data_IF_114680884441
#
_entry.id   IF_114680884441
#
_cell.length_a   1.000
_cell.length_b   1.000
_cell.length_c   1.000
_cell.angle_alpha   90.00
_cell.angle_beta   90.00
_cell.angle_gamma   90.00
#
_symmetry.space_group_name_H-M   'P 1'
#
loop_
_entity.id
_entity.type
_entity.pdbx_description
1 polymer ?
#
# COMPACT_ATOMS: atom_id res chain seq x y z
N UNK A 1 27.61 3.09 25.06
CA UNK A 1 26.52 3.04 25.43
C UNK A 1 25.45 3.50 24.73
N UNK A 2 24.81 3.25 24.09
CA UNK A 2 23.53 3.35 23.03
C UNK A 2 22.08 2.97 23.28
N UNK A 3 21.62 3.66 24.01
CA UNK A 3 20.43 3.00 24.29
C UNK A 3 19.63 2.53 23.08
N UNK A 4 18.98 1.93 22.82
CA UNK A 4 17.98 1.94 21.60
C UNK A 4 16.79 1.93 22.34
N UNK A 5 16.23 3.13 22.12
CA UNK A 5 14.68 3.18 22.63
C UNK A 5 13.58 2.62 21.64
N UNK A 6 13.59 1.43 22.71
CA UNK A 6 12.31 0.52 22.29
C UNK A 6 11.19 1.35 21.87
N UNK A 7 10.65 1.70 20.87
CA UNK A 7 9.48 2.51 20.38
C UNK A 7 8.58 1.20 19.71
N UNK A 8 8.13 0.00 20.56
CA UNK A 8 6.77 -0.74 20.00
C UNK A 8 7.00 -1.23 18.93
N UNK A 9 7.83 -2.49 18.94
CA UNK A 9 8.49 -3.78 18.14
C UNK A 9 7.34 -3.95 17.19
N UNK A 10 7.44 -3.70 16.04
CA UNK A 10 6.64 -4.60 14.75
C UNK A 10 5.66 -4.29 14.02
N UNK A 11 4.80 -2.54 14.39
CA UNK A 11 3.95 -2.03 13.36
C UNK A 11 4.16 -1.59 12.69
N UNK A 12 5.61 -0.65 11.94
CA UNK A 12 5.71 0.70 11.47
C UNK A 12 6.30 -0.18 9.98
N UNK A 13 5.60 0.39 8.62
CA UNK A 13 6.43 0.05 7.60
C UNK A 13 6.76 1.27 6.83
N UNK A 14 8.36 0.95 6.38
CA UNK A 14 9.08 2.43 5.91
C UNK A 14 9.16 2.74 4.41
N UNK A 15 8.63 3.65 3.56
CA UNK A 15 8.44 4.20 2.43
C UNK A 15 9.59 5.11 2.06
N UNK A 16 9.57 5.05 0.59
CA UNK A 16 10.43 6.23 0.15
C UNK A 16 11.30 6.42 -0.10
N UNK A 17 12.31 6.11 -1.68
CA UNK A 17 13.56 6.05 -1.45
C UNK A 17 14.13 4.73 -1.35
N UNK A 18 13.45 3.99 -1.15
CA UNK A 18 13.87 2.22 -0.71
C UNK A 18 14.66 1.73 -1.76
N UNK A 19 15.31 0.96 -2.43
CA UNK A 19 16.37 0.06 -3.01
C UNK A 19 16.70 -1.49 -2.42
N UNK A 20 17.33 -1.97 -3.33
CA UNK A 20 18.54 -2.80 -2.76
C UNK A 20 19.15 -2.71 -1.91
N UNK A 21 20.11 -1.19 -1.91
CA UNK A 21 20.81 -0.73 -1.16
C UNK A 21 20.91 -0.28 0.47
N UNK A 22 19.70 -0.10 0.34
CA UNK A 22 19.13 0.18 1.94
C UNK A 22 18.04 -0.37 2.44
N UNK A 23 16.96 -1.43 1.73
CA UNK A 23 15.85 -1.81 3.16
C UNK A 23 16.30 -2.63 3.57
N UNK A 24 17.56 -3.37 3.98
CA UNK A 24 18.03 -4.08 5.23
C UNK A 24 18.32 -3.18 6.50
N UNK A 25 18.87 -2.12 5.90
CA UNK A 25 19.17 -0.84 7.33
C UNK A 25 17.89 -0.60 7.58
N UNK A 26 17.32 -0.10 7.14
CA UNK A 26 16.03 -0.22 7.70
C UNK A 26 14.87 -0.74 8.16
N UNK A 27 15.22 -2.18 8.15
CA UNK A 27 14.90 -3.13 8.78
C UNK A 27 15.54 -3.84 10.46
N UNK A 28 16.42 -3.60 9.98
CA UNK A 28 17.64 -3.33 11.29
C UNK A 28 17.54 -2.40 11.65
N UNK A 29 16.80 -0.74 11.77
CA UNK A 29 16.62 0.14 12.64
C UNK A 29 15.15 0.04 12.98
N UNK A 30 14.34 -1.12 12.92
CA UNK A 30 12.87 -1.43 13.30
C UNK A 30 11.80 -1.53 12.71
N UNK A 31 12.09 -1.16 11.29
CA UNK A 31 10.71 -0.93 10.51
C UNK A 31 10.27 -2.46 10.20
N UNK A 32 9.68 -2.82 10.94
CA UNK A 32 8.40 -4.37 10.50
C UNK A 32 8.45 -4.69 9.05
N UNK A 33 8.02 -3.75 7.77
CA UNK A 33 8.62 -3.76 6.53
C UNK A 33 8.68 -2.74 6.03
N UNK A 34 9.36 -2.62 4.27
CA UNK A 34 9.99 -1.65 3.66
C UNK A 34 8.76 -1.54 2.46
N UNK A 35 8.44 -0.68 1.96
CA UNK A 35 7.62 -0.26 1.35
C UNK A 35 8.71 0.34 -0.09
N UNK A 36 8.62 -0.79 -1.26
CA UNK A 36 9.29 0.10 -2.75
C UNK A 36 8.35 0.64 -3.76
N UNK A 37 8.71 1.39 -3.98
CA UNK A 37 7.59 2.24 -5.25
C UNK A 37 8.59 2.47 -6.51
N UNK A 38 9.10 3.90 -6.78
CA UNK A 38 10.04 4.14 -8.24
C UNK A 38 10.75 3.21 -8.20
N UNK A 39 11.73 2.73 -7.68
CA UNK A 39 12.76 1.60 -7.44
C UNK A 39 12.35 0.58 -8.50
N UNK A 40 11.27 0.34 -8.78
CA UNK A 40 10.96 -1.15 -9.63
C UNK A 40 10.38 -0.01 -11.05
N UNK A 41 10.84 1.05 -11.19
CA UNK A 41 10.19 1.39 -12.90
C UNK A 41 11.36 2.26 -12.91
N UNK A 42 12.55 1.62 -13.45
CA UNK A 42 13.84 2.28 -14.57
C UNK A 42 13.32 2.82 -15.34
N UNK A 43 13.66 4.47 -15.56
CA UNK A 43 13.01 5.23 -16.74
C UNK A 43 11.46 4.61 -17.27
N UNK A 44 10.78 4.68 -16.47
CA UNK A 44 9.17 3.99 -16.26
C UNK A 44 8.79 2.96 -17.01
N UNK A 45 9.74 2.44 -16.58
CA UNK A 45 9.33 0.69 -16.96
C UNK A 45 9.51 0.09 -16.12
N UNK A 46 8.34 -1.21 -15.65
CA UNK A 46 8.76 -2.17 -14.70
C UNK A 46 9.99 -3.00 -15.06
N UNK A 47 10.24 -3.27 -13.76
CA UNK A 47 11.33 -4.29 -13.62
C UNK A 47 11.79 -5.54 -13.10
N UNK A 48 11.36 -6.51 -13.25
CA UNK A 48 11.16 -7.68 -12.55
C UNK A 48 12.58 -7.97 -11.99
N UNK A 49 13.59 -7.84 -12.64
CA UNK A 49 15.02 -8.23 -12.12
C UNK A 49 14.82 -7.69 -10.77
N UNK A 50 14.59 -6.10 -10.36
CA UNK A 50 14.43 -4.98 -9.37
C UNK A 50 14.08 -5.89 -8.42
N UNK A 51 12.70 -6.20 -8.72
CA UNK A 51 11.61 -6.68 -7.86
C UNK A 51 12.27 -7.84 -7.32
N UNK A 52 12.66 -9.35 -7.97
CA UNK A 52 13.40 -10.42 -7.68
C UNK A 52 14.30 -9.91 -6.89
N UNK A 53 15.21 -9.00 -6.85
CA UNK A 53 16.55 -8.79 -6.22
C UNK A 53 15.92 -8.18 -4.62
N UNK A 54 15.39 -7.21 -4.82
CA UNK A 54 14.49 -6.61 -2.82
C UNK A 54 13.86 -7.89 -2.40
N UNK A 55 12.78 -8.58 -3.19
CA UNK A 55 12.06 -9.47 -2.71
C UNK A 55 12.76 -10.67 -2.25
N UNK A 56 13.91 -11.23 -2.49
CA UNK A 56 15.04 -11.84 -2.08
C UNK A 56 15.68 -11.65 -1.08
N UNK A 57 16.42 -10.43 -1.43
CA UNK A 57 16.90 -9.64 0.19
C UNK A 57 16.33 -9.59 1.31
N UNK A 58 15.14 -8.92 1.12
CA UNK A 58 14.44 -8.60 2.62
C UNK A 58 13.27 -9.99 3.00
N UNK A 59 12.60 -10.75 1.89
CA UNK A 59 12.03 -11.69 2.13
C UNK A 59 10.42 -11.38 1.85
N UNK A 60 9.57 -11.70 1.16
CA UNK A 60 8.37 -11.71 1.06
C UNK A 60 7.87 -11.19 2.00
N UNK A 61 7.69 -11.77 3.28
CA UNK A 61 6.93 -11.21 3.81
C UNK A 61 7.46 -9.83 4.72
N UNK A 62 8.29 -9.23 4.14
CA UNK A 62 8.92 -7.72 4.62
C UNK A 62 8.68 -6.99 3.98
N UNK A 63 8.10 -7.23 2.37
CA UNK A 63 8.31 -6.66 1.55
C UNK A 63 6.61 -6.34 1.03
N UNK A 64 6.20 -4.63 0.64
CA UNK A 64 5.73 -3.82 0.45
C UNK A 64 5.78 -3.17 -0.93
N UNK A 65 4.74 -3.38 -1.62
CA UNK A 65 5.06 -2.71 -3.31
C UNK A 65 3.65 -1.56 -3.31
N UNK A 66 4.49 -0.61 -3.29
CA UNK A 66 3.02 0.71 -3.30
C UNK A 66 3.25 0.80 -4.97
N UNK A 67 2.23 0.64 -5.44
CA UNK A 67 1.58 1.26 -7.44
C UNK A 67 0.73 2.34 -7.48
N UNK A 68 1.80 3.41 -7.16
CA UNK A 68 0.30 5.19 -7.44
C UNK A 68 -0.27 4.79 -8.92
N UNK A 69 -1.33 5.00 -8.80
CA UNK A 69 -2.11 4.50 -10.64
C UNK A 69 -2.85 5.91 -11.07
N UNK A 70 -2.69 6.24 -12.06
CA UNK A 70 -4.11 7.49 -12.48
C UNK A 70 -4.71 6.68 -13.86
N UNK A 71 -5.81 7.12 -14.50
CA UNK A 71 -6.38 6.92 -15.16
C UNK A 71 -5.79 7.29 -16.06
N UNK A 72 -5.71 6.44 -17.74
CA UNK A 72 -5.62 7.05 -18.85
C UNK A 72 -6.58 6.03 -19.91
N UNK A 73 -7.26 6.83 -20.15
CA UNK A 73 -8.82 6.32 -21.18
C UNK A 73 -9.27 5.51 -20.48
N UNK A 74 -9.69 4.06 -20.75
CA UNK A 74 -10.58 3.12 -19.79
C UNK A 74 -9.53 2.49 -18.93
N UNK A 75 -8.16 2.88 -19.39
CA UNK A 75 -7.18 1.84 -18.64
C UNK A 75 -6.69 2.43 -17.18
N UNK A 76 -6.09 1.55 -15.99
CA UNK A 76 -5.32 2.24 -15.24
C UNK A 76 -3.80 1.72 -15.03
N UNK A 77 -3.39 3.21 -15.35
CA UNK A 77 -1.57 2.92 -15.77
C UNK A 77 -1.07 3.32 -14.30
N UNK A 78 0.10 2.20 -14.07
CA UNK A 78 0.78 2.87 -13.08
C UNK A 78 1.89 4.38 -13.26
N UNK A 79 1.44 5.12 -12.36
CA UNK A 79 1.95 6.66 -12.14
C UNK A 79 2.93 6.51 -11.21
N UNK A 80 4.03 7.23 -11.60
CA UNK A 80 5.53 7.59 -10.55
C UNK A 80 5.30 9.51 -11.09
N UNK A 81 6.74 9.79 -9.52
CA UNK A 81 6.85 11.17 -9.75
C UNK A 81 5.51 12.25 -9.48
N UNK A 82 4.80 12.20 -8.42
CA UNK A 82 3.83 12.69 -8.49
C UNK A 82 2.80 12.60 -9.20
N UNK A 83 2.67 11.55 -10.11
CA UNK A 83 1.78 11.30 -10.99
C UNK A 83 1.73 12.36 -12.12
N UNK A 84 2.91 12.90 -12.49
CA UNK A 84 3.72 13.60 -13.64
C UNK A 84 4.34 12.45 -14.87
N UNK A 85 4.41 11.17 -14.59
CA UNK A 85 4.83 10.30 -14.83
C UNK A 85 3.99 9.10 -14.99
N UNK A 86 3.53 9.02 -16.51
CA UNK A 86 2.66 7.86 -16.66
C UNK A 86 3.46 6.52 -17.51
N UNK A 87 3.84 5.52 -16.82
CA UNK A 87 4.88 4.06 -17.24
C UNK A 87 4.15 3.45 -17.91
N UNK A 88 4.77 2.34 -19.05
CA UNK A 88 3.71 1.46 -19.81
C UNK A 88 3.12 0.15 -19.01
N UNK A 89 2.74 0.04 -17.68
CA UNK A 89 2.66 -1.06 -16.79
C UNK A 89 0.79 -0.24 -16.78
N UNK A 90 0.19 -1.53 -17.11
CA UNK A 90 -1.11 -1.63 -16.35
C UNK A 90 -1.59 -1.80 -15.69
N UNK A 91 -2.33 -1.74 -14.12
CA UNK A 91 -3.34 -1.99 -13.13
C UNK A 91 -4.13 -2.98 -13.33
N UNK A 92 -3.72 -4.40 -13.70
CA UNK A 92 -4.78 -5.41 -13.87
C UNK A 92 -4.35 -6.50 -13.29
N UNK A 93 -5.19 -7.62 -12.77
CA UNK A 93 -5.00 -8.82 -12.79
C UNK A 93 -3.96 -9.35 -12.35
N UNK A 94 -3.47 -9.28 -14.13
CA UNK A 94 -1.97 -10.01 -14.47
C UNK A 94 -1.14 -9.60 -13.89
N UNK A 95 -0.83 -8.34 -13.71
CA UNK A 95 0.29 -7.24 -13.00
C UNK A 95 0.30 -7.78 -11.42
N UNK A 96 -1.41 -7.31 -10.83
CA UNK A 96 -1.09 -8.06 -9.43
C UNK A 96 -0.81 -9.07 -9.23
N UNK A 97 -1.27 -10.61 -9.79
CA UNK A 97 -0.98 -11.45 -9.76
C UNK A 97 0.80 -11.64 -9.44
N UNK A 98 1.17 -11.28 -10.70
CA UNK A 98 2.65 -11.20 -10.89
C UNK A 98 3.32 -10.54 -9.52
N UNK A 99 2.84 -9.34 -9.34
CA UNK A 99 3.50 -9.01 -8.40
C UNK A 99 3.45 -9.80 -6.59
N UNK A 100 1.85 -10.29 -6.47
CA UNK A 100 1.79 -10.84 -5.72
C UNK A 100 2.54 -12.17 -4.87
N UNK A 101 3.32 -12.94 -6.05
CA UNK A 101 4.59 -13.72 -5.91
C UNK A 101 5.89 -12.96 -5.20
N UNK A 102 5.63 -11.95 -5.05
CA UNK A 102 7.07 -11.21 -4.27
C UNK A 102 6.84 -10.39 -3.16
N UNK A 103 5.61 -9.70 -3.06
CA UNK A 103 5.40 -9.57 -1.84
C UNK A 103 4.24 -9.61 -1.08
N UNK A 104 4.04 -8.91 -0.08
CA UNK A 104 2.60 -8.42 0.77
C UNK A 104 2.25 -7.69 -0.09
N UNK A 105 0.85 -7.03 -0.51
CA UNK A 105 0.70 -6.22 -1.96
C UNK A 105 0.03 -4.67 -0.59
N UNK A 106 0.51 -3.51 -1.19
CA UNK A 106 -0.13 -2.70 -0.72
C UNK A 106 -0.28 -1.02 -1.75
N UNK A 107 -1.53 -1.12 -2.14
CA UNK A 107 -1.36 -0.56 -3.05
C UNK A 107 -2.40 0.88 -3.25
N UNK A 108 -1.68 1.88 -3.68
CA UNK A 108 -2.24 3.75 -3.11
C UNK A 108 -2.70 3.59 -4.80
N UNK A 109 -4.23 3.12 -4.87
CA UNK A 109 -5.04 3.66 -6.03
C UNK A 109 -6.00 4.63 -5.67
N UNK A 110 -5.93 6.21 -7.07
CA UNK A 110 -6.43 7.49 -6.30
C UNK A 110 -8.18 6.83 -7.09
N UNK A 111 -9.37 7.04 -5.85
CA UNK A 111 -10.55 7.44 -6.14
C UNK A 111 -11.69 6.75 -7.22
N UNK A 112 -12.47 5.85 -6.84
CA UNK A 112 -13.96 5.39 -7.24
C UNK A 112 -14.42 3.94 -6.60
N UNK A 113 -15.74 4.02 -6.24
CA UNK A 113 -16.44 2.83 -6.55
C UNK A 113 -16.17 1.73 -7.01
N UNK A 114 -16.02 1.43 -8.36
CA UNK A 114 -15.78 0.63 -9.51
C UNK A 114 -14.41 0.27 -9.30
N UNK A 115 -13.44 0.68 -8.56
CA UNK A 115 -12.11 0.30 -8.44
C UNK A 115 -12.11 -0.65 -7.35
N UNK A 116 -12.39 -0.19 -5.69
CA UNK A 116 -12.51 -1.40 -4.76
C UNK A 116 -13.63 -2.95 -5.08
N UNK A 117 -14.61 -2.60 -6.19
CA UNK A 117 -15.00 -3.74 -6.58
C UNK A 117 -13.82 -4.60 -7.61
N UNK A 118 -13.38 -3.95 -8.68
CA UNK A 118 -12.04 -4.63 -9.47
C UNK A 118 -11.16 -5.27 -8.57
N UNK A 119 -10.83 -4.42 -7.64
CA UNK A 119 -9.45 -4.81 -6.92
C UNK A 119 -9.67 -6.23 -6.33
N UNK A 120 -11.40 -6.02 -5.23
CA UNK A 120 -11.95 -7.32 -4.47
C UNK A 120 -11.56 -8.12 -5.25
N UNK A 121 -11.66 -8.00 -6.39
CA UNK A 121 -12.19 -9.95 -7.66
C UNK A 121 -10.42 -10.20 -7.72
N UNK A 122 -9.31 -9.04 -8.01
CA UNK A 122 -7.95 -9.39 -8.37
C UNK A 122 -7.06 -9.72 -7.94
N UNK A 123 -7.25 -8.94 -6.55
CA UNK A 123 -6.09 -9.17 -4.86
C UNK A 123 -6.01 -10.53 -4.28
N UNK A 124 -5.36 -11.23 -4.44
CA UNK A 124 -5.06 -12.77 -3.70
C UNK A 124 -4.17 -12.74 -2.35
N UNK A 125 -3.69 -11.52 -2.00
CA UNK A 125 -3.00 -11.18 -0.77
C UNK A 125 -3.51 -10.17 0.28
N UNK A 126 -3.29 -9.91 1.63
CA UNK A 126 -3.70 -8.92 2.17
C UNK A 126 -3.29 -7.29 1.48
N UNK A 127 -3.81 -6.29 1.07
CA UNK A 127 -3.79 -5.37 0.33
C UNK A 127 -4.48 -4.30 0.89
N UNK A 128 -4.04 -2.72 1.03
CA UNK A 128 -4.31 -1.75 1.37
C UNK A 128 -4.68 -0.76 0.56
N UNK A 129 -5.84 -0.09 0.68
CA UNK A 129 -6.18 0.92 -0.50
C UNK A 129 -5.63 2.30 -0.02
N UNK A 130 -5.23 3.17 -0.64
CA UNK A 130 -4.97 4.70 -0.07
C UNK A 130 -5.22 5.20 -0.87
N UNK A 131 -6.16 6.56 -0.75
CA UNK A 131 -6.91 7.33 -1.83
C UNK A 131 -7.88 8.49 -1.72
N UNK A 132 -7.45 9.23 -0.77
CA UNK A 132 -8.35 10.21 -0.72
C UNK A 132 -9.75 9.96 0.43
N UNK A 133 -9.76 8.98 1.54
CA UNK A 133 -10.91 8.22 2.08
C UNK A 133 -10.74 9.50 3.28
N UNK A 134 -12.24 10.36 3.57
CA UNK A 134 -12.66 11.67 4.33
C UNK A 134 -13.66 11.53 4.60
N UNK A 135 -14.49 10.05 4.98
CA UNK A 135 -15.48 9.71 5.78
C UNK A 135 -15.52 8.62 6.34
N UNK A 136 -16.63 8.29 7.35
CA UNK A 136 -15.88 6.76 8.11
C UNK A 136 -16.88 5.65 7.61
N UNK A 137 -17.88 6.52 6.36
CA UNK A 137 -18.80 5.64 5.51
C UNK A 137 -17.47 4.99 4.33
N UNK A 138 -16.99 5.39 4.50
CA UNK A 138 -15.62 4.92 3.42
C UNK A 138 -15.17 3.72 3.33
N UNK A 139 -14.95 3.25 5.19
CA UNK A 139 -14.55 1.61 5.79
C UNK A 139 -16.14 0.81 5.12
N UNK A 140 -17.33 1.15 5.23
CA UNK A 140 -18.22 -0.14 4.77
C UNK A 140 -18.56 0.21 3.66
N UNK A 141 -18.30 1.02 2.90
CA UNK A 141 -17.84 0.86 1.64
C UNK A 141 -17.20 0.33 0.61
N UNK A 142 -15.94 0.11 1.20
CA UNK A 142 -14.96 -0.51 1.04
C UNK A 142 -14.48 -1.95 1.26
N UNK A 143 -15.50 -2.40 2.19
CA UNK A 143 -15.40 -3.66 2.49
C UNK A 143 -16.41 -4.13 2.25
N UNK A 144 -17.59 -3.81 1.96
CA UNK A 144 -18.44 -4.01 0.97
C UNK A 144 -18.40 -4.20 -0.80
N UNK A 145 -17.64 -3.34 -1.07
CA UNK A 145 -17.14 -3.17 -2.39
C UNK A 145 -15.90 -4.72 -2.50
N UNK A 146 -14.97 -4.45 -1.71
CA UNK A 146 -13.56 -5.64 -2.09
C UNK A 146 -14.21 -6.58 -1.40
N UNK A 147 -15.51 -7.11 -0.65
CA UNK A 147 -15.58 -8.04 0.03
C UNK A 147 -14.88 -8.77 0.93
N UNK A 148 -14.53 -7.77 2.02
CA UNK A 148 -13.11 -7.53 3.20
C UNK A 148 -11.96 -8.33 2.21
N UNK A 149 -11.83 -7.94 1.26
CA UNK A 149 -10.17 -8.12 0.64
C UNK A 149 -9.44 -7.24 0.81
N UNK A 150 -10.10 -5.93 0.69
CA UNK A 150 -9.13 -4.60 0.99
C UNK A 150 -9.07 -3.51 2.18
N UNK A 151 -8.42 -3.27 2.64
CA UNK A 151 -8.04 -2.49 3.87
C UNK A 151 -8.33 -1.17 3.34
N UNK A 152 -7.97 -0.14 3.99
CA UNK A 152 -8.13 1.61 3.60
C UNK A 152 -7.56 2.28 4.55
N UNK A 153 -6.85 3.06 4.30
CA UNK A 153 -6.02 4.13 4.36
C UNK A 153 -6.55 5.38 5.03
N UNK A 154 -5.97 5.84 5.99
CA UNK A 154 -6.75 7.58 6.02
C UNK A 154 -5.41 8.06 6.53
N UNK A 155 -5.47 9.36 6.21
CA UNK A 155 -4.20 10.36 6.77
C UNK A 155 -4.74 11.76 6.76
N UNK A 156 -4.80 12.51 5.61
CA UNK A 156 -4.95 13.91 5.88
C UNK A 156 -6.27 14.57 6.59
N UNK A 157 -7.18 13.94 6.18
CA UNK A 157 -8.47 13.86 6.77
C UNK A 157 -8.31 13.75 8.53
N UNK A 158 -7.65 12.73 9.23
CA UNK A 158 -7.82 12.53 10.67
C UNK A 158 -7.16 14.03 11.63
N UNK A 159 -8.31 14.09 12.66
CA UNK A 159 -8.23 14.88 13.17
C UNK A 159 -6.55 14.76 13.80
N UNK A 160 -5.83 13.83 14.41
CA UNK A 160 -4.20 13.64 14.39
C UNK A 160 -3.20 14.44 13.29
N UNK A 161 -3.93 14.68 12.16
CA UNK A 161 -3.05 15.18 11.19
C UNK A 161 -3.57 16.64 11.16
N UNK A 162 -4.32 17.42 12.08
CA UNK A 162 -4.70 18.51 11.99
C UNK A 162 -6.11 18.49 10.61
N UNK A 163 -6.62 17.22 10.63
CA UNK A 163 -7.74 17.40 9.58
C UNK A 163 -8.81 17.40 10.05
N UNK A 164 -10.08 17.42 9.93
CA UNK A 164 -11.66 17.53 10.91
C UNK A 164 -12.89 16.89 10.18
N UNK A 165 -12.40 15.72 9.28
CA UNK A 165 -13.09 15.01 8.65
C UNK A 165 -14.16 13.83 9.48
N UNK A 166 -12.60 12.89 10.12
CA UNK A 166 -12.34 11.82 10.94
C UNK A 166 -11.91 12.03 12.03
N UNK A 167 -12.37 11.30 13.06
CA UNK A 167 -11.70 10.91 13.89
C UNK A 167 -10.80 9.60 14.13
N UNK A 168 -9.63 9.47 14.63
CA UNK A 168 -9.17 8.13 14.90
C UNK A 168 -8.97 7.33 15.57
N UNK A 169 -9.84 7.69 16.73
CA UNK A 169 -10.64 7.23 17.73
C UNK A 169 -11.45 6.36 17.19
N UNK A 170 -12.53 6.66 16.30
CA UNK A 170 -13.27 6.04 15.93
C UNK A 170 -13.58 5.06 14.55
N UNK A 171 -12.12 5.48 13.62
CA UNK A 171 -11.38 4.16 13.05
C UNK A 171 -10.90 2.98 13.90
N UNK A 172 -10.68 3.23 15.29
CA UNK A 172 -10.17 2.45 16.44
C UNK A 172 -10.96 1.65 16.59
N UNK A 173 -11.98 2.15 16.72
CA UNK A 173 -13.17 1.39 17.71
C UNK A 173 -13.98 0.30 16.45
N UNK A 174 -14.23 1.34 15.20
CA UNK A 174 -14.81 0.39 14.24
C UNK A 174 -13.22 -0.92 13.41
N UNK A 175 -12.54 -0.45 14.02
CA UNK A 175 -11.26 -1.93 14.09
C UNK A 175 -11.59 -3.44 14.97
N UNK A 176 -11.97 -2.46 16.29
CA UNK A 176 -12.29 -3.29 17.48
C UNK A 176 -12.99 -4.13 17.20
N UNK A 177 -14.57 -3.28 16.45
CA UNK A 177 -15.90 -4.13 16.48
C UNK A 177 -15.55 -5.32 15.25
N UNK A 178 -14.99 -5.08 14.33
CA UNK A 178 -14.40 -5.91 13.21
C UNK A 178 -14.07 -7.33 13.60
N UNK A 179 -12.58 -6.77 14.48
CA UNK A 179 -12.00 -8.33 15.44
C UNK A 179 -12.76 -9.09 16.32
N UNK A 180 -14.16 -8.88 16.57
CA UNK A 180 -14.15 -9.30 17.38
C UNK A 180 -15.68 -10.12 16.82
N UNK A 181 -16.18 -9.88 15.79
CA UNK A 181 -17.28 -10.07 14.69
C UNK A 181 -16.44 -11.85 14.03
N UNK A 182 -15.21 -12.46 13.76
CA UNK A 182 -14.67 -12.63 13.11
C UNK A 182 -14.20 -14.14 14.12
#
# INVERSE_FOLDING_TARGET
>A
MSKSSNYGSGGLQIGGGITDKNALSWLEYGASKVIVTSFLFPGQKFSLSRLQTISSLVGKGRLVIDISCRRKDERWMVAMNKWQDITDTEVCQETLDLLSDYCRCGGSLPGNRRRSRLLGKWVRIPTTYAGGAKDISDLSTVQRLSDGRVDLTYGSALDIFGGNLVKLRDLVEWNKTALLGT
#
